data_IF_575941308841
#
_entry.id   IF_575941308841
#
_cell.length_a   1.000
_cell.length_b   1.000
_cell.length_c   1.000
_cell.angle_alpha   90.00
_cell.angle_beta   90.00
_cell.angle_gamma   90.00
#
_symmetry.space_group_name_H-M   'P 1'
#
loop_
_entity.id
_entity.type
_entity.pdbx_description
1 polymer ?
#
# COMPACT_ATOMS: atom_id res chain seq x y z
N UNK A 1 4.94 -10.83 -9.70
CA UNK A 1 3.61 -9.64 -8.68
C UNK A 1 2.69 -10.71 -8.07
N UNK A 2 2.54 -10.98 -7.05
CA UNK A 2 1.61 -11.32 -6.68
C UNK A 2 0.46 -10.65 -5.97
N UNK A 3 -0.61 -10.09 -6.08
CA UNK A 3 -1.42 -8.94 -5.79
C UNK A 3 -2.95 -9.78 -5.31
N UNK A 4 -3.00 -9.36 -4.13
CA UNK A 4 -4.88 -9.86 -3.22
C UNK A 4 -5.64 -8.86 -2.40
N UNK A 5 -6.43 -8.27 -3.33
CA UNK A 5 -7.19 -7.39 -2.93
C UNK A 5 -8.25 -8.16 -2.06
N UNK A 6 -9.27 -7.35 -1.41
CA UNK A 6 -10.47 -8.07 -0.61
C UNK A 6 -10.99 -6.61 0.21
N UNK A 7 -12.33 -6.51 0.00
CA UNK A 7 -12.92 -5.82 0.86
C UNK A 7 -13.05 -6.14 2.63
N UNK A 8 -12.57 -5.39 3.03
CA UNK A 8 -12.53 -5.41 4.58
C UNK A 8 -13.88 -5.52 5.32
N UNK A 9 -14.07 -4.24 5.15
CA UNK A 9 -15.77 -4.35 5.41
C UNK A 9 -16.55 -2.78 4.67
N UNK A 10 -17.48 -2.39 4.45
CA UNK A 10 -18.00 -1.54 4.33
C UNK A 10 -17.69 -0.41 3.55
N UNK A 11 -16.38 0.41 4.42
CA UNK A 11 -16.00 1.56 4.09
C UNK A 11 -14.56 1.65 4.00
N UNK A 12 -13.65 0.10 3.57
CA UNK A 12 -12.32 0.02 3.44
C UNK A 12 -11.97 -1.40 2.82
N UNK A 13 -10.86 -1.10 2.18
CA UNK A 13 -10.70 -1.85 1.12
C UNK A 13 -8.79 -2.37 1.93
N UNK A 14 -8.46 -3.85 1.71
CA UNK A 14 -7.24 -4.58 1.75
C UNK A 14 -6.72 -4.94 0.29
N UNK A 15 -5.42 -4.36 0.22
CA UNK A 15 -4.30 -4.76 -0.72
C UNK A 15 -3.78 -5.18 -0.27
N UNK A 16 -2.99 -6.54 -0.44
CA UNK A 16 -1.86 -6.64 -0.40
C UNK A 16 -0.85 -7.36 -2.17
N UNK A 17 0.39 -6.93 -1.81
CA UNK A 17 1.04 -7.04 -2.83
C UNK A 17 2.35 -7.81 -2.08
N UNK A 18 2.88 -8.46 -2.88
CA UNK A 18 4.27 -9.96 -2.50
C UNK A 18 4.92 -9.66 -3.77
N UNK A 19 6.04 -10.07 -3.73
CA UNK A 19 7.54 -10.56 -4.70
C UNK A 19 7.40 -9.65 -5.67
N UNK A 20 7.09 -8.12 -5.73
CA UNK A 20 7.32 -7.05 -6.60
C UNK A 20 8.57 -7.07 -6.87
N UNK A 21 9.17 -6.79 -8.09
CA UNK A 21 10.44 -6.97 -8.49
C UNK A 21 10.83 -4.76 -8.70
N UNK A 22 11.07 -4.28 -7.96
CA UNK A 22 11.36 -2.62 -7.78
C UNK A 22 11.64 -2.28 -8.65
N UNK A 23 13.37 -2.18 -9.28
CA UNK A 23 14.59 -1.58 -10.21
C UNK A 23 15.14 -3.16 -10.34
N UNK A 24 16.30 -2.68 -11.05
CA UNK A 24 17.35 -3.04 -11.57
C UNK A 24 18.39 -2.83 -10.46
N UNK A 25 19.40 -3.40 -10.58
CA UNK A 25 20.92 -3.67 -10.45
C UNK A 25 21.71 -2.13 -10.22
N UNK A 26 21.80 -1.74 -12.17
CA UNK A 26 22.45 -0.87 -12.76
C UNK A 26 21.39 0.36 -12.23
N UNK A 27 20.05 0.79 -11.46
CA UNK A 27 19.71 1.62 -10.75
C UNK A 27 20.42 1.81 -9.20
N UNK A 28 20.91 1.35 -8.97
CA UNK A 28 21.27 0.97 -7.43
C UNK A 28 20.80 -0.34 -6.75
N UNK A 29 20.61 -0.26 -5.93
CA UNK A 29 20.40 -1.55 -4.90
C UNK A 29 20.21 -0.60 -2.91
N UNK A 30 18.29 -1.16 -2.89
CA UNK A 30 17.90 -1.85 -2.09
C UNK A 30 18.03 -2.64 -1.02
N UNK A 31 19.02 -2.95 -0.19
CA UNK A 31 19.04 -3.75 0.55
C UNK A 31 18.11 -4.02 1.72
N UNK A 32 18.00 -3.08 2.42
CA UNK A 32 16.47 -3.64 2.89
C UNK A 32 15.77 -1.75 3.62
N UNK A 33 14.66 -2.08 2.99
CA UNK A 33 13.81 -0.68 3.87
C UNK A 33 12.51 -1.41 4.23
N UNK A 34 11.63 -0.54 5.45
CA UNK A 34 10.53 -0.65 6.05
C UNK A 34 10.06 0.74 6.28
N UNK A 35 8.95 0.78 5.38
CA UNK A 35 7.86 1.84 5.26
C UNK A 35 6.50 1.52 5.81
N UNK A 36 6.39 2.31 7.38
CA UNK A 36 4.99 2.16 7.99
C UNK A 36 4.05 3.38 7.92
N UNK A 37 3.12 3.69 7.36
CA UNK A 37 3.01 4.89 7.34
C UNK A 37 1.08 4.52 7.58
N UNK A 38 0.80 5.38 8.60
CA UNK A 38 -0.60 5.79 9.06
C UNK A 38 -1.10 7.12 8.94
N UNK A 39 -1.67 7.33 7.57
CA UNK A 39 -2.39 8.53 7.24
C UNK A 39 -3.78 8.53 7.80
N UNK A 40 -3.86 9.58 8.45
CA UNK A 40 -4.96 10.03 9.47
C UNK A 40 -5.61 11.05 9.03
N UNK A 41 -5.53 11.80 7.87
CA UNK A 41 -5.85 12.92 7.05
C UNK A 41 -7.10 12.61 6.47
N UNK A 42 -8.29 13.14 6.50
CA UNK A 42 -9.11 13.59 6.04
C UNK A 42 -9.30 14.00 4.46
N UNK A 43 -9.14 13.06 3.54
CA UNK A 43 -9.06 13.23 1.72
C UNK A 43 -9.32 11.78 0.82
N UNK A 44 -9.24 11.80 0.17
CA UNK A 44 -9.48 10.88 -1.08
C UNK A 44 -8.58 9.54 -0.41
N UNK A 45 -9.49 8.55 -0.29
CA UNK A 45 -9.13 6.93 0.11
C UNK A 45 -8.51 7.36 1.16
N UNK A 46 -8.89 8.43 2.41
CA UNK A 46 -8.19 8.26 3.18
C UNK A 46 -8.69 8.37 4.76
N UNK A 47 -8.99 7.76 6.19
CA UNK A 47 -7.49 7.28 6.59
C UNK A 47 -7.31 6.04 5.95
N UNK A 48 -5.81 5.97 5.42
CA UNK A 48 -5.07 5.20 5.02
C UNK A 48 -3.82 4.19 6.09
N UNK A 49 -3.58 3.10 6.28
CA UNK A 49 -2.66 1.90 6.76
C UNK A 49 -1.99 1.67 5.47
N UNK A 50 -0.45 1.79 5.37
CA UNK A 50 0.63 0.81 4.75
C UNK A 50 1.75 0.40 5.29
N UNK A 51 1.86 -0.68 5.00
CA UNK A 51 3.23 -1.24 5.64
C UNK A 51 4.00 -2.28 4.11
N UNK A 52 5.22 -1.57 4.09
CA UNK A 52 6.06 -2.03 3.22
C UNK A 52 7.09 -1.91 3.30
N UNK A 53 7.65 -3.73 2.91
CA UNK A 53 8.85 -3.87 3.52
C UNK A 53 9.59 -4.21 1.92
N UNK A 54 10.76 -4.14 1.83
CA UNK A 54 11.31 -4.51 0.72
C UNK A 54 13.14 -4.86 0.78
N UNK A 55 13.52 -5.16 0.13
CA UNK A 55 14.60 -6.15 0.33
C UNK A 55 15.18 -6.45 -0.86
N UNK A 56 16.48 -6.27 -1.16
CA UNK A 56 17.40 -6.83 -2.67
C UNK A 56 16.47 -6.22 -3.73
N UNK A 57 15.97 -4.93 -3.98
CA UNK A 57 15.14 -4.81 -5.01
C UNK A 57 14.05 -5.30 -5.56
N UNK A 58 13.75 -5.82 -4.33
CA UNK A 58 11.89 -6.74 -3.88
C UNK A 58 11.07 -6.21 -2.98
N UNK A 59 9.98 -5.74 -3.35
CA UNK A 59 9.13 -5.52 -2.50
C UNK A 59 8.68 -7.05 -2.02
N UNK A 60 9.26 -7.82 -0.98
CA UNK A 60 8.32 -8.87 -0.15
C UNK A 60 7.11 -8.59 0.16
N UNK A 61 7.10 -7.58 1.03
CA UNK A 61 5.51 -7.62 0.92
C UNK A 61 5.01 -5.99 1.39
N UNK A 62 3.88 -5.85 0.71
CA UNK A 62 3.05 -4.37 0.72
C UNK A 62 1.59 -4.51 1.45
N UNK A 63 1.22 -4.37 2.42
CA UNK A 63 -0.33 -4.44 3.20
C UNK A 63 -0.62 -2.49 3.18
N UNK A 64 -2.17 -2.82 2.90
CA UNK A 64 -2.45 -1.03 2.03
C UNK A 64 -3.96 -1.51 2.18
N UNK A 65 -4.08 -0.95 3.75
CA UNK A 65 -5.85 -0.57 4.28
C UNK A 65 -6.34 0.97 3.87
N UNK A 66 -7.04 1.08 3.19
CA UNK A 66 -7.25 2.34 2.84
C UNK A 66 -8.83 2.29 3.10
N UNK A 67 -9.58 3.53 2.65
CA UNK A 67 -10.89 4.07 2.41
C UNK A 67 -12.04 3.70 1.17
N UNK A 68 -12.92 3.38 1.31
CA UNK A 68 -12.69 2.61 -0.61
C UNK A 68 -13.53 4.10 -1.17
N UNK A 69 -14.31 4.55 -0.49
CA UNK A 69 -14.52 6.24 -0.96
C UNK A 69 -13.67 7.27 -1.15
N UNK A 70 -14.24 7.83 -2.73
CA UNK A 70 -13.49 9.08 -2.95
C UNK A 70 -14.12 10.51 -1.81
N UNK A 71 -13.21 11.51 -1.52
CA UNK A 71 -13.74 12.35 -0.64
C UNK A 71 -14.87 13.53 -1.41
N UNK A 72 -14.89 13.18 -2.53
CA UNK A 72 -16.29 13.70 -3.28
C UNK A 72 -17.63 12.86 -2.99
N UNK A 73 -17.15 12.03 -2.75
CA UNK A 73 -18.36 11.16 -2.31
C UNK A 73 -19.43 11.41 -1.07
N UNK A 74 -19.05 12.35 -0.21
CA UNK A 74 -19.10 12.66 0.89
C UNK A 74 -19.66 14.36 1.40
N UNK A 75 -20.40 14.60 0.07
CA UNK A 75 -21.29 15.70 -0.28
C UNK A 75 -22.58 15.66 -0.49
N UNK A 76 -22.86 14.56 -0.49
CA UNK A 76 -24.58 14.35 -0.37
C UNK A 76 -25.08 13.94 0.74
#
# INVERSE_FOLDING_TARGET
MILFGKKLTNNYGLEIALFHHLRQFADGLTLFNVNVNWDRYLSDHTPRFLCHIVACNYTLIEINIYYLYHNNDRHE
#
